data_IF_974583157095
#
_entry.id   IF_974583157095
#
_cell.length_a   1.000
_cell.length_b   1.000
_cell.length_c   1.000
_cell.angle_alpha   90.00
_cell.angle_beta   90.00
_cell.angle_gamma   90.00
#
_symmetry.space_group_name_H-M   'P 1'
#
loop_
_entity.id
_entity.type
_entity.pdbx_description
1 polymer ?
#
# COMPACT_ATOMS: atom_id res chain seq x y z
N UNK A 1 -8.66 6.75 -78.89
CA UNK A 1 -7.93 7.66 -77.75
C UNK A 1 -8.63 7.39 -75.97
N UNK A 2 -10.62 7.29 -75.96
CA UNK A 2 -11.13 7.28 -75.29
C UNK A 2 -10.77 5.51 -74.25
N UNK A 3 -10.70 4.59 -74.89
CA UNK A 3 -10.20 3.47 -73.94
C UNK A 3 -8.95 3.34 -73.00
N UNK A 4 -7.84 4.37 -73.66
CA UNK A 4 -6.71 4.70 -72.80
C UNK A 4 -7.00 5.50 -71.83
N UNK A 5 -7.57 6.03 -71.98
CA UNK A 5 -7.92 7.54 -70.87
C UNK A 5 -8.64 6.96 -69.89
N UNK A 6 -9.72 5.90 -70.13
CA UNK A 6 -10.44 5.05 -69.03
C UNK A 6 -9.74 4.02 -68.37
N UNK A 7 -8.23 3.39 -69.35
CA UNK A 7 -7.36 2.44 -68.68
C UNK A 7 -7.08 2.91 -67.33
N UNK A 8 -6.39 4.49 -67.97
CA UNK A 8 -5.42 5.18 -66.59
C UNK A 8 -5.92 5.57 -65.79
N UNK A 9 -7.24 5.62 -65.72
CA UNK A 9 -8.44 6.50 -64.88
C UNK A 9 -8.46 5.17 -63.55
N UNK A 10 -8.76 3.97 -64.37
CA UNK A 10 -8.85 3.29 -63.62
C UNK A 10 -7.63 2.17 -62.69
N UNK A 11 -6.71 2.60 -63.37
CA UNK A 11 -5.16 2.75 -62.12
C UNK A 11 -4.97 3.75 -61.10
N UNK A 12 -5.29 5.09 -61.52
CA UNK A 12 -5.15 5.33 -60.53
C UNK A 12 -5.80 5.53 -59.22
N UNK A 13 -7.34 5.37 -59.83
CA UNK A 13 -8.35 4.73 -58.90
C UNK A 13 -7.97 3.42 -57.84
N UNK A 14 -7.89 2.30 -58.55
CA UNK A 14 -6.90 1.18 -57.59
C UNK A 14 -6.25 1.52 -57.12
N UNK A 15 -4.87 2.16 -57.32
CA UNK A 15 -3.26 2.18 -56.66
C UNK A 15 -4.12 3.25 -55.79
N UNK A 16 -5.05 4.60 -56.20
CA UNK A 16 -5.24 5.78 -54.71
C UNK A 16 -5.98 4.50 -53.42
N UNK A 17 -6.84 4.06 -53.99
CA UNK A 17 -7.17 3.18 -52.87
C UNK A 17 -6.77 2.36 -52.46
N UNK A 18 -5.99 1.34 -52.95
CA UNK A 18 -4.66 0.57 -51.96
C UNK A 18 -3.97 1.53 -50.82
N UNK A 19 -3.27 2.61 -51.44
CA UNK A 19 -2.41 3.85 -50.79
C UNK A 19 -3.62 4.14 -49.55
N UNK A 20 -4.89 4.00 -49.67
CA UNK A 20 -5.51 4.97 -48.39
C UNK A 20 -5.68 3.68 -47.75
N UNK A 21 -5.96 2.49 -47.64
CA UNK A 21 -6.33 1.61 -47.30
C UNK A 21 -4.99 1.06 -46.36
N UNK A 22 -4.00 1.28 -46.64
CA UNK A 22 -2.41 1.11 -46.52
C UNK A 22 -2.39 1.93 -45.46
N UNK A 23 -2.46 3.49 -45.83
CA UNK A 23 -2.58 3.97 -44.32
C UNK A 23 -3.21 4.31 -43.32
N UNK A 24 -4.25 4.06 -43.30
CA UNK A 24 -5.12 3.43 -42.49
C UNK A 24 -5.05 2.51 -41.33
N UNK A 25 -4.40 1.20 -42.30
CA UNK A 25 -3.97 0.07 -41.52
C UNK A 25 -2.75 0.28 -40.79
N UNK A 26 -2.02 1.14 -40.93
CA UNK A 26 -0.15 1.86 -40.40
C UNK A 26 -1.46 2.52 -39.31
N UNK A 27 -1.97 3.50 -39.60
CA UNK A 27 -2.54 4.38 -38.65
C UNK A 27 -3.12 3.53 -37.30
N UNK A 28 -4.05 2.50 -37.59
CA UNK A 28 -4.42 1.43 -36.82
C UNK A 28 -3.41 0.76 -35.86
N UNK A 29 -2.12 0.11 -36.80
CA UNK A 29 -1.79 -0.32 -35.77
C UNK A 29 -1.09 0.79 -35.01
N UNK A 30 0.00 2.06 -35.08
CA UNK A 30 0.31 2.64 -34.22
C UNK A 30 -0.44 3.33 -33.10
N UNK A 31 -1.69 3.51 -33.31
CA UNK A 31 -3.21 3.35 -32.32
C UNK A 31 -2.83 2.37 -31.56
N UNK A 32 -3.39 1.17 -31.71
CA UNK A 32 -3.13 -0.02 -30.55
C UNK A 32 -1.82 -0.64 -29.89
N UNK A 33 -0.89 0.38 -30.88
CA UNK A 33 0.61 0.01 -29.98
C UNK A 33 0.90 0.98 -28.73
N UNK A 34 0.38 2.46 -29.13
CA UNK A 34 0.21 3.13 -28.30
C UNK A 34 -0.76 3.19 -27.33
N UNK A 35 -1.87 2.33 -27.14
CA UNK A 35 -2.60 2.14 -26.67
C UNK A 35 -2.13 0.96 -25.58
N UNK A 36 -1.52 -0.13 -25.98
CA UNK A 36 -0.64 -0.86 -25.55
C UNK A 36 0.20 -0.60 -24.28
N UNK A 37 0.90 0.34 -25.11
CA UNK A 37 2.45 1.10 -23.79
C UNK A 37 1.14 2.01 -22.83
N UNK A 38 0.39 2.17 -23.18
CA UNK A 38 -0.56 3.55 -21.95
C UNK A 38 -1.02 2.17 -21.02
N UNK A 39 -1.96 1.11 -21.22
CA UNK A 39 -2.41 0.19 -20.69
C UNK A 39 -1.29 -0.40 -19.78
N UNK A 40 0.02 -1.10 -20.28
CA UNK A 40 0.83 -1.40 -19.91
C UNK A 40 1.60 -0.33 -19.06
N UNK A 41 1.66 1.14 -19.03
CA UNK A 41 1.93 2.19 -18.15
C UNK A 41 0.74 1.71 -16.43
N UNK A 42 -0.68 1.43 -17.20
CA UNK A 42 -1.33 2.03 -15.85
C UNK A 42 -1.47 0.71 -15.51
N UNK A 43 -1.12 -0.92 -15.92
CA UNK A 43 -0.97 -1.99 -15.18
C UNK A 43 0.58 -1.75 -14.24
N UNK A 44 1.64 -1.23 -14.56
CA UNK A 44 2.55 -1.30 -13.68
C UNK A 44 1.75 -0.39 -12.49
N UNK A 45 1.30 1.43 -12.91
CA UNK A 45 1.13 2.24 -11.85
C UNK A 45 0.03 1.23 -10.57
N UNK A 46 -0.96 0.48 -11.28
CA UNK A 46 -1.97 -0.16 -10.68
C UNK A 46 -1.05 -1.24 -9.55
N UNK A 47 -0.23 -2.10 -10.27
CA UNK A 47 0.54 -2.91 -9.51
C UNK A 47 2.05 -2.33 -8.13
N UNK A 48 2.62 -0.95 -8.93
CA UNK A 48 3.23 -0.72 -8.02
C UNK A 48 2.37 0.32 -6.63
N UNK A 49 1.42 0.95 -6.67
CA UNK A 49 0.31 1.68 -5.84
C UNK A 49 -0.38 -0.09 -5.29
N UNK A 50 -0.84 -1.31 -5.35
CA UNK A 50 -1.22 -2.06 -4.71
C UNK A 50 -0.13 -2.81 -3.32
N UNK A 51 1.75 -2.87 -4.41
CA UNK A 51 2.37 -3.25 -3.42
C UNK A 51 2.42 -2.17 -2.63
N UNK A 52 2.55 -1.03 -2.60
CA UNK A 52 2.67 0.13 -2.01
C UNK A 52 1.66 0.27 -0.72
N UNK A 53 0.53 0.18 -1.01
CA UNK A 53 -0.65 -0.72 -0.48
C UNK A 53 -0.46 -1.74 0.45
N UNK A 54 0.11 -2.78 -0.21
CA UNK A 54 0.03 -4.33 0.86
C UNK A 54 1.52 -3.71 1.56
N UNK A 55 2.90 -3.16 1.55
CA UNK A 55 4.14 -2.60 2.13
C UNK A 55 3.62 -1.62 3.60
N UNK A 56 3.05 -0.75 3.46
CA UNK A 56 2.11 0.16 4.18
C UNK A 56 1.11 -1.01 5.29
N UNK A 57 0.77 -1.90 4.79
CA UNK A 57 -0.29 -2.67 5.23
C UNK A 57 0.62 -3.35 6.90
N UNK A 58 1.81 -3.80 6.09
CA UNK A 58 2.80 -4.75 6.75
C UNK A 58 3.24 -3.60 8.26
N UNK A 59 4.15 -2.58 7.27
CA UNK A 59 4.64 -1.47 8.25
C UNK A 59 3.27 -1.22 9.59
N UNK A 60 2.51 -0.97 9.46
CA UNK A 60 1.46 -0.68 10.13
C UNK A 60 1.13 -1.17 11.21
N UNK A 61 1.15 -2.72 10.90
CA UNK A 61 1.32 -4.48 11.76
C UNK A 61 2.06 -4.17 12.48
N UNK A 62 3.44 -3.67 11.90
CA UNK A 62 4.71 -3.78 12.85
C UNK A 62 4.93 -2.65 13.74
N UNK A 63 4.49 -1.55 13.43
CA UNK A 63 4.82 -0.01 14.43
C UNK A 63 3.31 -0.79 15.51
N UNK A 64 2.39 -1.25 15.52
CA UNK A 64 1.64 -1.95 16.03
C UNK A 64 1.79 -2.78 17.19
N UNK A 65 2.74 -3.32 16.83
CA UNK A 65 3.11 -4.41 17.51
C UNK A 65 4.35 -3.72 18.23
N UNK A 66 4.96 -2.95 17.91
CA UNK A 66 6.31 -2.64 18.62
C UNK A 66 5.79 -1.40 19.38
N UNK A 67 4.79 -0.55 19.25
CA UNK A 67 4.02 0.13 20.15
C UNK A 67 3.39 -0.53 22.17
N UNK A 68 2.94 -1.82 21.57
CA UNK A 68 2.10 -2.45 22.37
C UNK A 68 3.16 -3.26 23.01
N UNK A 69 4.65 -3.90 22.68
CA UNK A 69 5.59 -4.27 22.97
C UNK A 69 6.67 -3.16 24.18
N UNK A 70 6.74 -1.96 23.66
CA UNK A 70 6.85 -0.84 24.49
C UNK A 70 5.82 -0.52 25.52
N UNK A 71 4.81 -0.20 25.71
CA UNK A 71 3.77 -0.63 26.52
C UNK A 71 4.17 -1.30 27.91
N UNK A 72 4.21 -2.60 27.04
CA UNK A 72 4.39 -3.80 27.81
C UNK A 72 5.72 -3.61 28.95
N UNK A 73 6.94 -3.66 27.88
CA UNK A 73 7.91 -2.94 28.86
C UNK A 73 8.20 -2.02 29.73
N UNK A 74 7.69 -0.92 29.30
CA UNK A 74 7.15 0.29 30.50
C UNK A 74 6.05 0.03 31.60
N UNK A 75 5.38 -1.03 31.38
CA UNK A 75 4.52 -1.55 32.69
C UNK A 75 5.46 -2.92 33.66
N UNK A 76 6.17 -3.22 33.20
CA UNK A 76 7.51 -4.37 33.53
C UNK A 76 8.91 -3.44 34.33
N UNK A 77 8.71 -2.49 33.75
CA UNK A 77 9.75 -1.49 34.42
C UNK A 77 9.25 -0.64 35.33
N UNK A 78 7.86 -0.52 35.49
CA UNK A 78 7.51 0.53 36.25
C UNK A 78 7.01 -1.13 37.75
N UNK A 79 6.31 -1.97 37.27
CA UNK A 79 6.22 -3.03 38.69
C UNK A 79 7.62 -3.50 38.94
N UNK A 80 8.74 -3.17 38.22
CA UNK A 80 9.59 -4.33 39.43
C UNK A 80 10.44 -2.91 40.12
N UNK A 81 10.56 -1.70 39.31
CA UNK A 81 11.20 -0.45 40.20
C UNK A 81 10.30 -0.25 41.62
N UNK A 82 8.80 -0.60 41.27
CA UNK A 82 7.87 -0.32 42.83
C UNK A 82 7.86 -1.71 43.89
N UNK A 83 8.68 -2.63 43.60
CA UNK A 83 8.50 -4.08 44.20
C UNK A 83 9.45 -3.58 45.67
N UNK A 84 8.60 -3.98 46.92
CA UNK A 84 9.26 -3.72 48.06
C UNK A 84 9.31 -5.40 48.82
N UNK A 85 10.77 -5.47 49.21
CA UNK A 85 10.93 -6.81 49.53
C UNK A 85 10.13 -7.41 50.56
N UNK A 86 9.40 -8.68 50.49
CA UNK A 86 8.63 -8.89 52.00
C UNK A 86 9.37 -9.15 53.09
N UNK A 87 8.82 -8.41 54.45
CA UNK A 87 9.70 -8.42 55.41
C UNK A 87 9.92 -10.11 56.02
N UNK A 88 10.98 -10.48 56.16
CA UNK A 88 11.37 -11.90 57.03
C UNK A 88 10.96 -13.18 55.90
N UNK A 89 11.47 -12.77 54.38
CA UNK A 89 11.16 -13.64 53.13
C UNK A 89 12.47 -13.20 52.33
N UNK A 90 13.32 -14.06 52.23
CA UNK A 90 14.38 -13.97 51.63
C UNK A 90 13.90 -14.03 50.38
N UNK A 91 13.92 -13.17 48.83
CA UNK A 91 13.57 -13.84 47.61
C UNK A 91 12.18 -13.32 47.19
N UNK A 92 11.24 -12.96 48.00
CA UNK A 92 9.65 -12.41 47.92
C UNK A 92 9.66 -11.14 48.08
N UNK A 93 9.13 -10.30 46.90
CA UNK A 93 9.27 -9.14 46.19
C UNK A 93 7.40 -8.94 46.61
N UNK A 94 6.79 -8.11 46.99
CA UNK A 94 5.46 -7.66 46.91
C UNK A 94 5.28 -5.90 46.11
N UNK A 95 3.76 -6.60 45.43
CA UNK A 95 3.80 -4.86 45.17
C UNK A 95 2.63 -4.20 45.65
N UNK A 96 2.82 -3.07 46.05
CA UNK A 96 0.88 -2.42 46.43
C UNK A 96 0.05 -2.50 45.29
N UNK A 97 -1.41 -3.22 46.01
CA UNK A 97 -2.07 -3.18 44.99
C UNK A 97 -2.87 -1.87 43.82
N UNK A 98 -2.64 -0.57 44.42
CA UNK A 98 -2.84 0.52 44.03
C UNK A 98 -1.65 0.53 43.11
N UNK A 99 -0.13 0.44 42.82
CA UNK A 99 0.58 0.01 42.11
C UNK A 99 0.43 -0.54 40.92
N UNK A 100 -0.14 -1.40 41.09
CA UNK A 100 -0.87 -2.32 40.13
C UNK A 100 -1.37 -2.10 38.94
N UNK A 101 -2.63 -1.51 39.83
CA UNK A 101 -3.86 -0.48 39.26
C UNK A 101 -3.35 0.28 38.57
N UNK A 102 -2.30 1.31 38.96
CA UNK A 102 -1.80 1.90 38.42
C UNK A 102 -1.03 1.68 36.96
N UNK A 103 -0.04 1.00 37.06
CA UNK A 103 0.17 0.25 36.26
C UNK A 103 -0.43 -0.52 34.58
N UNK A 104 -1.71 -0.89 35.46
CA UNK A 104 -2.27 -1.89 34.60
C UNK A 104 -3.22 -0.31 34.21
N UNK A 105 -3.98 0.66 34.48
CA UNK A 105 -4.48 1.76 34.03
C UNK A 105 -3.47 2.60 32.39
N UNK A 106 -2.23 2.69 33.08
CA UNK A 106 -1.47 3.26 32.00
C UNK A 106 -0.92 2.82 31.53
N UNK A 107 -1.09 0.69 30.88
CA UNK A 107 -0.95 -0.08 29.63
C UNK A 107 -2.01 0.40 29.27
N UNK A 108 -3.23 0.23 29.90
CA UNK A 108 -4.33 0.06 29.29
C UNK A 108 -4.91 1.53 28.25
N UNK A 109 -4.24 2.54 28.63
CA UNK A 109 -4.04 3.94 28.10
C UNK A 109 -2.88 3.84 27.11
N UNK A 110 -2.10 3.25 26.95
CA UNK A 110 -1.35 3.40 26.21
C UNK A 110 -1.75 2.37 25.21
N UNK A 111 -2.13 1.09 25.40
CA UNK A 111 -2.54 0.03 24.45
C UNK A 111 -3.98 0.71 23.86
N UNK A 112 -4.63 1.31 24.15
CA UNK A 112 -5.78 2.16 23.62
C UNK A 112 -5.25 3.68 22.56
N UNK A 113 -4.09 4.17 23.26
CA UNK A 113 -3.63 4.45 21.82
C UNK A 113 -2.48 4.42 21.06
N UNK A 114 -2.00 2.90 21.12
CA UNK A 114 -1.53 2.79 20.30
C UNK A 114 -2.84 2.28 19.42
N UNK A 115 -3.59 1.37 19.59
CA UNK A 115 -4.61 0.88 18.57
C UNK A 115 -5.10 2.14 17.73
N UNK A 116 -5.70 3.47 18.44
CA UNK A 116 -6.10 4.55 17.87
C UNK A 116 -5.01 4.61 16.53
N UNK A 117 -4.00 5.07 16.81
CA UNK A 117 -3.07 5.82 15.89
C UNK A 117 -3.10 4.94 14.69
N UNK A 118 -2.68 3.71 15.25
CA UNK A 118 -3.53 2.62 14.06
C UNK A 118 -4.44 2.61 13.23
N UNK A 119 -5.61 2.65 14.04
CA UNK A 119 -6.94 2.50 13.38
C UNK A 119 -7.51 3.96 12.37
N UNK A 120 -6.74 4.98 12.79
CA UNK A 120 -6.37 6.15 12.38
C UNK A 120 -5.52 6.36 10.70
N UNK A 121 -4.57 5.54 11.00
CA UNK A 121 -3.19 5.42 9.70
C UNK A 121 -4.16 4.44 8.96
N UNK A 122 -4.58 3.15 9.18
CA UNK A 122 -5.18 2.84 8.39
C UNK A 122 -6.83 3.23 7.32
N UNK A 123 -7.21 4.06 8.05
CA UNK A 123 -8.86 5.13 7.41
C UNK A 123 -8.03 6.06 6.86
N UNK A 124 -6.94 6.73 6.75
CA UNK A 124 -5.84 8.16 6.11
C UNK A 124 -5.22 6.79 4.62
N UNK A 125 -4.37 5.60 4.54
CA UNK A 125 -3.84 5.10 4.25
C UNK A 125 -2.22 6.06 4.30
N UNK A 126 -1.88 6.27 4.81
CA UNK A 126 -0.45 7.00 5.48
C UNK A 126 -0.07 6.45 6.77
#
# INVERSE_FOLDING_TARGET
MQKKIFAVLLIILTSGAWFYLDMLNKQAIKESEQARIELEQLRNQVKARAEAALNLGVQLAADLSACKAAAETTKTEFITKNQVPVKRKPGEFTLAPALMEEANKTFDAANTACQSTYDARIKSGS
#
